data_IF_138943588024
#
_entry.id   IF_138943588024
#
_cell.length_a   1.000
_cell.length_b   1.000
_cell.length_c   1.000
_cell.angle_alpha   90.00
_cell.angle_beta   90.00
_cell.angle_gamma   90.00
#
_symmetry.space_group_name_H-M   'P 1'
#
loop_
_entity.id
_entity.type
_entity.pdbx_description
1 polymer ?
#
# COMPACT_ATOMS: atom_id res chain seq x y z
N UNK A 1 35.93 40.17 -0.72
CA UNK A 1 34.93 39.70 0.55
C UNK A 1 33.62 40.71 -0.34
N UNK A 2 33.72 41.80 -1.34
CA UNK A 2 32.53 42.45 -1.64
C UNK A 2 32.06 41.85 -2.95
N UNK A 3 32.82 40.51 -3.49
CA UNK A 3 32.16 40.03 -4.68
C UNK A 3 31.21 38.39 -4.21
N UNK A 4 31.46 37.93 -3.15
CA UNK A 4 30.81 37.27 -2.43
C UNK A 4 29.67 37.75 -1.30
N UNK A 5 29.71 39.11 -0.73
CA UNK A 5 28.39 39.27 -0.21
C UNK A 5 27.65 39.77 -1.45
N UNK A 6 27.89 40.02 -2.34
CA UNK A 6 26.92 40.13 -3.50
C UNK A 6 26.48 39.15 -4.10
N UNK A 7 27.02 37.96 -4.48
CA UNK A 7 26.52 36.84 -4.91
C UNK A 7 25.72 36.23 -3.64
N UNK A 8 25.55 36.45 -2.47
CA UNK A 8 25.23 35.84 -1.29
C UNK A 8 23.22 36.93 -1.02
N UNK A 9 23.69 38.35 -1.60
CA UNK A 9 22.33 39.18 -1.81
C UNK A 9 21.24 38.47 -3.06
N UNK A 10 21.79 38.06 -4.05
CA UNK A 10 21.43 38.12 -5.22
C UNK A 10 20.40 36.77 -4.70
N UNK A 11 21.36 35.70 -4.06
CA UNK A 11 20.70 34.22 -3.99
C UNK A 11 19.35 34.56 -2.92
N UNK A 12 19.41 35.56 -2.18
CA UNK A 12 18.14 35.86 -1.02
C UNK A 12 17.37 36.63 -1.79
N UNK A 13 17.86 37.07 -2.84
CA UNK A 13 16.70 37.71 -3.73
C UNK A 13 15.76 37.14 -3.95
N UNK A 14 16.26 36.04 -4.47
CA UNK A 14 15.97 35.33 -5.77
C UNK A 14 15.17 34.27 -5.23
N UNK A 15 15.75 33.63 -3.60
CA UNK A 15 14.68 32.62 -2.97
C UNK A 15 13.90 33.76 -2.72
N UNK A 16 13.73 34.94 -1.82
CA UNK A 16 12.41 35.68 -1.84
C UNK A 16 11.57 35.58 -2.54
N UNK A 17 11.85 35.71 -4.16
CA UNK A 17 11.25 35.87 -5.11
C UNK A 17 10.45 34.18 -5.39
N UNK A 18 11.06 33.63 -5.05
CA UNK A 18 10.44 31.97 -5.39
C UNK A 18 8.93 31.71 -3.89
N UNK A 19 9.72 32.81 -2.93
CA UNK A 19 8.71 32.01 -1.84
C UNK A 19 7.32 33.33 -2.41
N UNK A 20 7.41 34.10 -2.72
CA UNK A 20 6.78 35.36 -3.30
C UNK A 20 5.95 34.62 -4.48
N UNK A 21 6.44 34.04 -5.17
CA UNK A 21 5.54 33.04 -6.37
C UNK A 21 4.67 31.78 -5.17
N UNK A 22 5.73 31.16 -4.60
CA UNK A 22 4.48 29.99 -3.73
C UNK A 22 3.47 30.43 -3.05
N UNK A 23 3.46 31.46 -2.28
CA UNK A 23 2.66 32.04 -1.27
C UNK A 23 1.65 32.85 -2.18
N UNK A 24 1.92 33.68 -3.54
CA UNK A 24 0.78 33.76 -4.26
C UNK A 24 -0.02 32.70 -4.72
N UNK A 25 0.85 30.97 -4.89
CA UNK A 25 0.11 30.31 -5.94
C UNK A 25 -0.96 29.90 -4.72
N UNK A 26 -0.45 29.84 -3.43
CA UNK A 26 -1.25 29.09 -2.55
C UNK A 26 -2.40 29.80 -2.21
N UNK A 27 -1.97 30.90 -2.43
CA UNK A 27 -3.37 31.93 -1.87
C UNK A 27 -4.54 31.82 -3.03
N UNK A 28 -3.55 31.65 -4.33
CA UNK A 28 -4.75 31.61 -5.25
C UNK A 28 -6.12 30.05 -5.42
N UNK A 29 -5.17 28.97 -4.73
CA UNK A 29 -5.83 27.71 -4.65
C UNK A 29 -6.55 27.75 -3.61
N UNK A 30 -6.54 28.48 -2.42
CA UNK A 30 -7.01 28.92 -1.22
C UNK A 30 -8.40 29.18 -1.91
N UNK A 31 -8.35 30.30 -2.57
CA UNK A 31 -9.30 30.93 -3.13
C UNK A 31 -10.21 30.40 -4.02
N UNK A 32 -9.21 29.53 -4.88
CA UNK A 32 -10.26 28.73 -5.75
C UNK A 32 -11.24 27.31 -4.88
N UNK A 33 -10.55 27.22 -3.81
CA UNK A 33 -11.07 25.99 -2.95
C UNK A 33 -12.71 26.64 -2.26
N UNK A 34 -12.47 28.56 -1.60
CA UNK A 34 -13.36 28.67 -1.28
C UNK A 34 -14.57 29.04 -2.47
N UNK A 35 -14.24 29.42 -3.43
CA UNK A 35 -15.23 29.36 -4.37
C UNK A 35 -15.87 27.80 -4.36
N UNK A 36 -15.32 26.92 -4.58
CA UNK A 36 -16.25 25.58 -4.67
C UNK A 36 -16.54 25.32 -3.30
N UNK A 37 -15.95 25.41 -2.44
CA UNK A 37 -17.11 24.86 -0.99
C UNK A 37 -18.13 26.10 -1.28
N UNK A 38 -18.23 27.57 -1.35
CA UNK A 38 -19.17 28.17 -1.34
C UNK A 38 -20.37 27.35 -3.00
N UNK A 39 -19.85 26.80 -4.14
CA UNK A 39 -20.70 26.07 -5.04
C UNK A 39 -21.43 25.13 -4.18
N UNK A 40 -20.90 24.25 -3.77
CA UNK A 40 -20.92 22.72 -2.96
C UNK A 40 -22.25 23.39 -1.84
N UNK A 41 -21.94 24.48 -1.25
CA UNK A 41 -23.21 25.19 -0.26
C UNK A 41 -24.23 25.10 -0.95
N UNK A 42 -24.47 25.60 -2.07
CA UNK A 42 -25.42 26.45 -2.36
C UNK A 42 -26.34 25.02 -3.05
N UNK A 43 -25.34 24.45 -3.63
CA UNK A 43 -26.14 22.98 -4.10
C UNK A 43 -26.82 22.21 -3.25
N UNK A 44 -26.17 22.45 -1.94
CA UNK A 44 -26.60 21.25 -0.52
C UNK A 44 -27.85 21.78 -0.12
N UNK A 45 -27.61 23.63 -0.17
CA UNK A 45 -29.51 24.25 0.32
C UNK A 45 -30.35 24.00 -0.99
N UNK A 46 -29.98 24.19 -2.05
CA UNK A 46 -30.71 23.36 -3.54
C UNK A 46 -31.29 22.11 -2.88
N UNK A 47 -31.14 21.00 -2.62
CA UNK A 47 -31.08 19.58 -2.91
C UNK A 47 -31.93 19.85 -1.35
N UNK A 48 -31.52 20.03 -0.36
CA UNK A 48 -32.31 20.21 1.02
C UNK A 48 -33.65 20.70 0.54
N UNK A 49 -33.70 21.96 0.00
CA UNK A 49 -35.28 22.27 -0.53
C UNK A 49 -35.97 21.87 -1.22
N UNK A 50 -35.09 21.10 -1.75
CA UNK A 50 -36.45 20.00 -3.32
C UNK A 50 -36.24 18.97 -2.18
N UNK A 51 -35.75 18.19 -0.91
CA UNK A 51 -36.21 17.72 0.11
C UNK A 51 -36.95 17.72 0.70
N UNK A 52 -37.28 18.85 1.20
CA UNK A 52 -38.64 19.80 2.01
C UNK A 52 -39.65 19.85 1.16
N UNK A 53 -39.50 19.86 0.00
CA UNK A 53 -40.85 20.14 -1.25
C UNK A 53 -41.51 18.66 -1.59
N UNK A 54 -40.52 17.55 -1.58
CA UNK A 54 -40.57 15.95 -1.27
C UNK A 54 -41.63 15.46 -0.22
N UNK A 55 -40.93 15.83 0.83
CA UNK A 55 -41.87 15.49 2.08
C UNK A 55 -42.72 16.00 2.35
N UNK A 56 -43.25 17.46 1.66
CA UNK A 56 -44.15 17.84 1.93
C UNK A 56 -45.18 17.40 0.96
N UNK A 57 -44.97 17.33 -0.71
CA UNK A 57 -45.63 16.16 -1.24
C UNK A 57 -46.19 15.13 -0.68
N UNK A 58 -45.17 14.45 0.16
CA UNK A 58 -45.35 12.91 0.34
C UNK A 58 -46.46 13.01 1.43
N UNK A 59 -46.44 13.97 2.63
CA UNK A 59 -47.20 14.13 4.03
C UNK A 59 -48.76 14.11 3.38
N UNK A 60 -48.53 15.20 1.85
CA UNK A 60 -50.26 15.81 1.56
C UNK A 60 -50.49 14.53 0.50
N UNK A 61 -49.67 13.95 -0.27
CA UNK A 61 -50.24 12.54 -0.82
C UNK A 61 -50.74 11.51 0.45
N UNK A 62 -49.91 11.53 1.37
CA UNK A 62 -50.40 10.10 2.64
C UNK A 62 -51.97 11.15 3.21
N UNK A 63 -52.02 12.63 3.49
CA UNK A 63 -53.12 12.73 4.15
C UNK A 63 -54.16 12.65 2.80
N UNK A 64 -53.56 12.70 1.44
CA UNK A 64 -55.11 12.61 0.73
C UNK A 64 -55.54 11.04 1.12
N UNK A 65 -54.50 10.40 0.74
CA UNK A 65 -54.75 8.44 1.02
C UNK A 65 -55.88 8.27 2.26
N UNK A 66 -55.57 9.09 3.42
CA UNK A 66 -55.95 9.04 4.70
C UNK A 66 -57.81 9.22 4.91
N UNK A 67 -57.45 10.42 3.71
CA UNK A 67 -59.37 10.69 3.84
C UNK A 67 -60.12 10.21 2.70
N UNK A 68 -59.40 9.43 1.60
CA UNK A 68 -59.78 8.53 0.89
C UNK A 68 -60.19 7.50 1.64
N UNK A 69 -59.76 6.87 2.71
CA UNK A 69 -59.58 5.80 3.28
C UNK A 69 -60.98 6.12 4.54
N UNK A 70 -60.93 7.27 4.84
CA UNK A 70 -62.13 7.82 5.71
C UNK A 70 -63.39 7.62 4.77
N UNK A 71 -63.21 7.70 3.63
CA UNK A 71 -64.19 8.30 2.62
C UNK A 71 -64.93 6.69 2.32
N UNK A 72 -64.15 5.51 2.07
CA UNK A 72 -64.27 4.21 1.55
C UNK A 72 -64.97 3.61 3.11
N UNK A 73 -65.64 4.37 4.54
CA UNK A 73 -66.03 3.63 5.30
C UNK A 73 -67.34 4.32 5.93
N UNK A 74 -67.66 4.86 5.18
CA UNK A 74 -68.84 5.65 5.16
C UNK A 74 -69.67 5.58 4.39
N UNK A 75 -69.82 4.79 2.95
CA UNK A 75 -70.62 4.80 1.87
C UNK A 75 -71.57 2.87 2.32
N UNK A 76 -72.19 2.84 2.60
CA UNK A 76 -73.17 1.77 2.45
C UNK A 76 -73.13 1.65 1.04
N UNK A 77 -72.70 0.46 1.20
CA UNK A 77 -72.91 -0.11 -0.86
C UNK A 77 -74.04 -0.60 -1.03
N UNK A 78 -74.61 0.58 -2.29
CA UNK A 78 -75.98 0.09 -3.32
C UNK A 78 -75.40 0.48 -4.59
N UNK A 79 -75.37 -0.77 -5.34
CA UNK A 79 -74.84 -0.41 -6.95
C UNK A 79 -75.44 0.94 -7.65
N UNK A 80 -75.06 1.02 -8.85
CA UNK A 80 -73.62 0.41 -9.98
C UNK A 80 -73.15 1.42 -9.77
N UNK A 81 -72.15 2.03 -8.83
CA UNK A 81 -70.43 2.72 -8.93
C UNK A 81 -69.39 1.45 -8.98
N UNK A 82 -69.82 0.66 -8.54
CA UNK A 82 -68.30 -0.50 -8.24
C UNK A 82 -67.82 -1.22 -9.91
N UNK A 83 -68.32 -1.04 -10.72
CA UNK A 83 -68.10 -1.20 -11.96
C UNK A 83 -66.94 -0.80 -12.12
N UNK A 84 -67.09 0.51 -12.36
CA UNK A 84 -65.80 1.45 -12.74
C UNK A 84 -65.02 1.70 -12.03
N UNK A 85 -64.96 1.55 -10.31
CA UNK A 85 -64.09 1.59 -9.55
C UNK A 85 -63.12 0.07 -9.47
N UNK A 86 -63.69 -0.67 -9.59
CA UNK A 86 -63.40 -2.16 -10.20
C UNK A 86 -62.56 -2.27 -11.33
N UNK A 87 -62.92 -1.68 -12.65
CA UNK A 87 -61.87 -1.84 -13.79
C UNK A 87 -60.75 -0.40 -13.35
N UNK A 88 -60.85 0.69 -13.15
CA UNK A 88 -59.77 1.58 -13.16
C UNK A 88 -59.13 1.93 -11.72
N UNK A 89 -59.08 0.92 -10.44
CA UNK A 89 -58.45 1.12 -9.03
C UNK A 89 -57.26 -0.02 -9.32
N UNK A 90 -57.47 -1.10 -10.65
CA UNK A 90 -56.98 -1.84 -10.89
C UNK A 90 -55.92 -1.40 -11.34
N UNK A 91 -55.89 -0.72 -12.41
CA UNK A 91 -55.21 -0.66 -13.93
C UNK A 91 -54.33 0.68 -13.38
N UNK A 92 -54.63 1.66 -12.45
CA UNK A 92 -53.85 2.60 -11.76
C UNK A 92 -53.05 1.96 -10.62
N UNK A 93 -53.09 0.60 -10.05
CA UNK A 93 -52.19 0.29 -9.14
C UNK A 93 -50.98 -0.55 -10.05
N UNK A 94 -51.77 -1.24 -10.93
CA UNK A 94 -50.87 -2.08 -11.91
C UNK A 94 -49.86 -0.78 -12.77
N UNK A 95 -50.37 0.25 -13.33
CA UNK A 95 -49.17 1.23 -13.91
C UNK A 95 -48.58 1.36 -12.79
N UNK A 96 -48.42 2.07 -11.57
CA UNK A 96 -47.40 2.63 -9.90
C UNK A 96 -46.46 0.71 -10.38
N UNK A 97 -47.31 0.09 -10.49
CA UNK A 97 -46.46 -1.26 -10.15
C UNK A 97 -45.01 -1.22 -11.26
N UNK A 98 -46.00 -0.78 -12.57
CA UNK A 98 -44.89 -1.37 -13.64
C UNK A 98 -44.52 -0.07 -13.55
N UNK A 99 -44.27 1.30 -13.40
CA UNK A 99 -43.27 2.52 -13.09
C UNK A 99 -42.30 2.29 -11.67
N UNK A 100 -43.00 1.69 -10.65
CA UNK A 100 -41.95 1.24 -9.35
C UNK A 100 -40.76 -0.03 -9.86
N UNK A 101 -41.42 -0.99 -10.88
CA UNK A 101 -40.57 -1.95 -11.43
C UNK A 101 -39.40 -1.60 -12.69
N UNK A 102 -39.76 -0.23 -13.22
CA UNK A 102 -38.91 0.42 -14.45
C UNK A 102 -37.56 1.12 -13.37
N UNK A 103 -38.06 1.72 -12.74
CA UNK A 103 -37.22 2.75 -11.39
C UNK A 103 -36.37 1.32 -10.68
N UNK A 104 -36.93 0.72 -10.50
CA UNK A 104 -35.84 -0.45 -9.54
C UNK A 104 -34.93 -0.91 -10.71
N UNK A 105 -35.40 -1.25 -12.04
CA UNK A 105 -34.48 -1.56 -12.89
C UNK A 105 -33.44 -0.54 -13.51
N UNK A 106 -33.71 0.68 -13.37
CA UNK A 106 -33.07 1.64 -13.62
C UNK A 106 -31.95 1.99 -12.87
N UNK A 107 -32.77 1.67 -11.56
CA UNK A 107 -31.23 1.85 -10.13
C UNK A 107 -30.59 0.43 -9.97
N UNK A 108 -31.40 -0.79 -10.11
CA UNK A 108 -30.22 -1.59 -10.51
C UNK A 108 -28.96 -1.29 -11.79
N UNK A 109 -29.37 -0.53 -13.08
CA UNK A 109 -28.51 -0.64 -14.09
C UNK A 109 -27.75 0.39 -13.38
N UNK A 110 -27.71 1.65 -12.44
CA UNK A 110 -27.19 2.44 -12.13
C UNK A 110 -25.79 1.49 -11.20
N UNK A 111 -26.36 1.02 -9.87
CA UNK A 111 -25.28 -0.05 -8.91
C UNK A 111 -24.61 -0.65 -9.99
N UNK A 112 -24.95 -0.96 -11.04
CA UNK A 112 -24.17 -2.12 -12.31
C UNK A 112 -23.24 -1.15 -12.70
N UNK A 113 -23.51 0.33 -13.43
CA UNK A 113 -21.99 1.16 -13.75
C UNK A 113 -21.34 1.50 -12.65
N UNK A 114 -21.91 2.46 -11.48
CA UNK A 114 -21.19 2.27 -10.24
C UNK A 114 -20.49 1.21 -10.11
N UNK A 115 -20.56 0.04 -9.87
CA UNK A 115 -19.75 -0.85 -9.57
C UNK A 115 -18.29 -1.44 -10.42
N UNK A 116 -18.89 -1.52 -11.93
CA UNK A 116 -17.71 -1.54 -12.42
C UNK A 116 -17.05 0.34 -12.76
N UNK A 117 -17.57 1.12 -12.29
CA UNK A 117 -16.53 1.87 -12.26
C UNK A 117 -15.36 2.27 -11.24
N UNK A 118 -16.20 1.44 -9.73
CA UNK A 118 -15.44 1.36 -8.40
C UNK A 118 -14.32 -0.36 -9.06
N UNK A 119 -14.77 -0.66 -9.95
CA UNK A 119 -13.85 -2.16 -9.94
C UNK A 119 -12.74 -1.51 -10.98
N UNK A 120 -13.17 -0.63 -12.00
CA UNK A 120 -12.01 -0.21 -13.19
C UNK A 120 -10.91 1.06 -12.03
N UNK A 121 -11.27 1.98 -11.43
CA UNK A 121 -10.74 2.55 -10.17
C UNK A 121 -9.74 1.87 -9.21
N UNK A 122 -10.40 1.05 -8.71
CA UNK A 122 -9.62 -0.01 -7.83
C UNK A 122 -8.35 -1.08 -8.96
N UNK A 123 -8.69 -1.44 -10.13
CA UNK A 123 -7.55 -1.26 -11.03
C UNK A 123 -6.47 -0.42 -11.83
N UNK A 124 -7.09 0.39 -11.67
CA UNK A 124 -6.06 1.44 -12.04
C UNK A 124 -5.28 1.97 -11.10
N UNK A 125 -5.51 1.61 -9.39
CA UNK A 125 -4.85 1.91 -8.16
C UNK A 125 -4.04 0.66 -8.04
N UNK A 126 -4.28 -0.67 -8.53
CA UNK A 126 -3.33 -1.20 -7.94
C UNK A 126 -2.20 -1.45 -8.99
N UNK A 127 -2.43 -0.80 -10.31
CA UNK A 127 -1.64 -0.97 -11.70
C UNK A 127 -0.57 0.44 -11.09
N UNK A 128 -1.02 1.76 -10.82
CA UNK A 128 -0.37 2.61 -10.31
C UNK A 128 0.64 2.45 -8.76
N UNK A 129 -0.01 1.58 -7.64
CA UNK A 129 0.84 0.96 -6.85
C UNK A 129 1.54 -0.33 -7.07
N UNK A 130 1.93 -1.02 -8.39
CA UNK A 130 2.76 -1.59 -9.16
C UNK A 130 3.77 -1.08 -9.98
N UNK A 131 3.30 0.23 -10.53
CA UNK A 131 4.31 1.52 -11.12
C UNK A 131 5.06 1.81 -9.73
N UNK A 132 4.61 2.14 -9.00
CA UNK A 132 5.50 2.93 -8.19
C UNK A 132 6.51 2.10 -7.14
N UNK A 133 6.14 1.42 -7.26
CA UNK A 133 6.74 -0.18 -6.64
C UNK A 133 7.93 -0.98 -7.55
N UNK A 134 7.63 -0.80 -8.50
CA UNK A 134 9.02 -1.04 -9.55
C UNK A 134 9.54 0.01 -9.60
N UNK A 135 9.36 1.28 -9.84
CA UNK A 135 9.89 2.83 -9.26
C UNK A 135 11.20 2.71 -8.23
N UNK A 136 10.63 2.48 -7.23
CA UNK A 136 11.08 2.54 -6.06
C UNK A 136 12.36 1.26 -6.07
N UNK A 137 12.16 -0.02 -6.42
CA UNK A 137 12.86 -1.10 -6.50
C UNK A 137 14.10 -0.34 -7.62
N UNK A 138 13.93 0.16 -8.90
CA UNK A 138 14.42 0.47 -9.68
C UNK A 138 15.64 1.62 -8.83
N UNK A 139 14.97 2.61 -8.34
CA UNK A 139 16.06 3.40 -7.67
C UNK A 139 17.07 2.80 -6.40
N UNK A 140 16.36 1.63 -5.68
CA UNK A 140 17.35 0.83 -4.94
C UNK A 140 18.44 0.19 -5.60
N UNK A 141 18.20 -0.41 -7.25
CA UNK A 141 18.99 -0.75 -7.88
C UNK A 141 20.05 -0.10 -8.29
N UNK A 142 19.55 1.18 -8.41
CA UNK A 142 20.61 2.39 -8.55
C UNK A 142 21.42 2.50 -8.24
N UNK A 143 21.04 2.78 -6.95
CA UNK A 143 21.98 2.98 -5.67
C UNK A 143 22.61 1.99 -5.03
N UNK A 144 22.32 0.87 -5.20
CA UNK A 144 22.95 -0.95 -4.54
C UNK A 144 24.21 -0.45 -6.04
N UNK A 145 23.79 -0.30 -7.32
CA UNK A 145 24.92 -0.33 -8.06
C UNK A 145 26.17 0.55 -7.72
N UNK A 146 25.89 1.88 -7.80
CA UNK A 146 26.61 3.37 -6.96
C UNK A 146 27.26 2.70 -5.92
N UNK A 147 26.71 2.19 -4.93
CA UNK A 147 27.36 1.54 -3.80
C UNK A 147 28.30 0.96 -4.05
N UNK A 148 28.38 -0.16 -4.93
CA UNK A 148 29.12 -1.34 -5.27
C UNK A 148 30.73 -0.74 -6.14
N UNK A 149 30.20 0.81 -7.26
CA UNK A 149 31.19 1.40 -7.75
C UNK A 149 31.96 1.66 -6.61
N UNK A 150 31.51 2.64 -5.73
CA UNK A 150 31.76 3.32 -4.69
C UNK A 150 32.65 2.79 -4.07
N UNK A 151 32.70 1.72 -3.35
CA UNK A 151 33.19 0.47 -2.66
C UNK A 151 34.53 -0.11 -3.14
N UNK A 152 34.47 -0.28 -4.64
CA UNK A 152 35.39 -0.88 -5.46
C UNK A 152 36.49 0.18 -5.29
N UNK A 153 36.31 1.96 -5.59
CA UNK A 153 37.16 2.44 -5.34
C UNK A 153 37.60 2.50 -3.94
N UNK A 154 37.16 2.76 -3.05
CA UNK A 154 37.37 2.67 -2.05
C UNK A 154 38.43 1.56 -2.10
N UNK A 155 38.30 0.16 -2.14
CA UNK A 155 39.60 -0.89 -2.40
C UNK A 155 40.28 -0.76 -2.84
N UNK A 156 40.10 0.33 -3.93
CA UNK A 156 41.76 0.19 -5.00
C UNK A 156 42.40 1.21 -4.10
N UNK A 157 41.74 2.43 -3.85
CA UNK A 157 42.56 3.51 -2.46
C UNK A 157 43.21 2.58 -1.51
N UNK A 158 42.07 1.72 -0.73
CA UNK A 158 43.29 1.16 0.38
C UNK A 158 44.23 0.06 0.06
N UNK A 159 43.84 -0.52 -1.22
CA UNK A 159 45.36 -1.36 -1.76
C UNK A 159 46.50 -0.28 -2.09
N UNK A 160 46.53 1.03 -2.59
CA UNK A 160 47.21 1.80 -2.71
C UNK A 160 48.35 2.47 -2.01
N UNK A 161 47.24 2.64 -0.54
CA UNK A 161 47.67 2.72 0.50
C UNK A 161 48.24 1.62 1.18
N UNK A 162 48.18 0.41 1.33
CA UNK A 162 49.02 -0.56 1.54
C UNK A 162 50.00 -0.56 1.07
N UNK A 163 50.10 -0.63 -0.07
CA UNK A 163 51.14 -0.63 -1.12
C UNK A 163 52.38 0.86 -0.78
N UNK A 164 51.84 1.69 -0.05
CA UNK A 164 52.67 3.23 0.02
C UNK A 164 53.06 2.19 1.44
N UNK A 165 52.72 2.22 2.21
CA UNK A 165 52.60 1.93 3.79
C UNK A 165 53.86 0.68 3.35
N UNK A 166 53.91 -0.38 2.81
CA UNK A 166 55.10 -1.64 2.70
C UNK A 166 56.45 -0.70 2.00
N UNK A 167 56.10 0.31 1.55
CA UNK A 167 57.30 0.90 0.47
C UNK A 167 57.95 2.08 1.67
N UNK A 168 57.55 2.71 2.60
CA UNK A 168 57.61 3.82 3.46
C UNK A 168 58.53 2.47 4.59
N UNK A 169 58.06 1.43 5.37
CA UNK A 169 58.64 0.42 5.88
C UNK A 169 59.73 0.05 5.41
N UNK A 170 59.87 -0.51 3.93
CA UNK A 170 61.08 -0.64 3.49
C UNK A 170 61.99 0.41 3.56
N UNK A 171 61.46 1.60 3.16
CA UNK A 171 62.60 3.09 3.33
C UNK A 171 63.09 3.31 4.95
N UNK A 172 62.19 2.85 5.98
CA UNK A 172 62.70 2.83 7.05
C UNK A 172 63.12 1.73 7.40
N UNK A 173 63.63 0.64 7.18
CA UNK A 173 64.33 -0.98 7.46
C UNK A 173 66.13 -0.07 6.66
N UNK A 174 66.08 0.35 5.49
CA UNK A 174 67.04 0.42 4.92
C UNK A 174 67.50 2.15 5.66
N UNK A 175 66.86 2.78 6.12
CA UNK A 175 67.38 4.00 6.59
C UNK A 175 67.93 3.75 8.08
N UNK A 176 67.63 2.53 8.79
CA UNK A 176 67.52 2.01 9.81
C UNK A 176 68.87 1.18 9.83
N UNK A 177 69.68 0.47 8.76
CA UNK A 177 70.41 -0.28 7.84
C UNK A 177 71.72 0.87 7.72
N UNK A 178 71.44 1.86 7.00
CA UNK A 178 72.19 2.93 6.47
C UNK A 178 72.97 3.63 7.95
N UNK A 179 71.85 3.71 8.64
CA UNK A 179 72.59 4.56 9.78
C UNK A 179 73.08 3.25 11.34
N UNK A 180 72.80 2.01 11.32
CA UNK A 180 73.71 1.19 11.32
C UNK A 180 75.63 1.27 11.18
N UNK A 181 75.55 1.32 9.43
CA UNK A 181 76.64 1.33 9.12
C UNK A 181 77.50 2.45 9.20
N UNK A 182 76.61 3.38 9.12
CA UNK A 182 77.42 5.13 9.77
C UNK A 182 77.74 4.98 11.06
N UNK A 183 76.93 4.17 12.11
CA UNK A 183 77.71 3.87 13.16
C UNK A 183 78.82 3.07 13.33
N UNK A 184 78.92 2.12 12.89
CA UNK A 184 79.69 0.76 12.95
C UNK A 184 81.16 1.68 12.03
N UNK A 185 81.16 2.24 10.75
CA UNK A 185 82.08 3.05 10.20
C UNK A 185 82.66 4.28 11.19
N UNK A 186 82.05 4.82 11.97
CA UNK A 186 82.71 5.79 12.90
C UNK A 186 83.27 5.45 14.33
N UNK A 187 83.03 3.82 14.67
CA UNK A 187 83.15 3.58 15.98
C UNK A 187 84.21 2.72 15.48
N UNK A 188 84.88 2.24 14.02
CA UNK A 188 85.62 1.48 13.61
C UNK A 188 86.79 2.59 13.96
N UNK A 189 88.21 1.41 14.23
CA UNK A 189 89.17 1.92 14.57
C UNK A 189 90.41 2.90 13.75
N UNK A 190 89.79 2.43 12.41
CA UNK A 190 90.73 3.38 11.43
C UNK A 190 90.02 4.52 10.72
N UNK A 191 89.31 5.68 11.54
CA UNK A 191 88.84 7.07 11.18
C UNK A 191 89.31 7.77 12.20
N UNK A 192 90.61 7.45 13.22
CA UNK A 192 91.45 8.31 14.11
C UNK A 192 92.49 8.52 12.99
N UNK A 193 92.81 9.18 11.93
CA UNK A 193 94.38 9.34 11.97
C UNK A 193 94.48 10.20 10.72
N UNK A 194 93.55 11.44 10.76
CA UNK A 194 94.11 13.15 9.94
C UNK A 194 94.17 13.60 10.80
N UNK A 195 95.32 14.67 11.15
CA UNK A 195 95.44 15.73 11.85
C UNK A 195 95.12 17.14 11.03
N UNK A 196 94.21 18.21 11.83
CA UNK A 196 94.02 19.29 10.92
C UNK A 196 95.25 20.10 11.71
N UNK A 197 96.14 20.41 10.34
CA UNK A 197 97.05 21.91 10.93
C UNK A 197 96.18 23.34 10.01
N UNK A 198 95.81 23.86 11.14
CA UNK A 198 95.92 25.43 11.24
C UNK A 198 96.96 26.28 11.45
N UNK A 199 97.22 27.10 10.38
CA UNK A 199 98.25 28.01 10.34
C UNK A 199 97.81 29.37 10.33
N UNK A 200 97.95 30.43 11.14
CA UNK A 200 97.46 32.17 10.40
C UNK A 200 98.72 32.84 10.03
N UNK A 201 98.36 33.61 8.92
CA UNK A 201 99.58 34.55 8.59
C UNK A 201 98.97 35.95 7.51
N UNK A 202 99.03 37.27 8.30
CA UNK A 202 98.39 38.56 7.88
C UNK A 202 99.43 39.17 7.23
N UNK A 203 98.76 40.07 6.60
CA UNK A 203 98.88 41.14 5.90
C UNK A 203 99.86 41.33 4.68
N UNK A 204 99.21 42.02 3.60
CA UNK A 204 99.58 42.94 2.38
C UNK A 204 98.89 43.69 1.70
N UNK A 205 98.28 44.87 1.45
CA UNK A 205 97.72 46.08 0.71
C UNK A 205 97.82 46.32 -0.39
N UNK A 206 97.04 47.09 -1.21
CA UNK A 206 96.42 47.34 -2.21
C UNK A 206 96.92 46.56 -3.77
N UNK A 207 96.27 46.89 -4.28
CA UNK A 207 96.50 47.40 -5.57
C UNK A 207 95.53 46.35 -6.94
N UNK A 208 94.09 47.02 -7.28
CA UNK A 208 93.29 46.66 -8.34
C UNK A 208 94.39 47.59 -9.48
N UNK A 209 94.23 47.16 -10.86
CA UNK A 209 93.27 47.41 -11.65
C UNK A 209 92.76 46.56 -12.89
N UNK A 210 91.64 46.28 -12.95
CA UNK A 210 90.81 45.46 -14.89
C UNK A 210 91.74 45.40 -15.64
N UNK A 211 91.10 44.76 -16.45
CA UNK A 211 91.35 44.44 -17.81
C UNK A 211 90.59 42.99 -18.01
N UNK A 212 89.43 43.00 -18.65
CA UNK A 212 89.37 42.07 -19.53
C UNK A 212 90.04 41.14 -20.64
N UNK A 213 89.73 40.12 -20.48
CA UNK A 213 89.21 39.46 -22.34
C UNK A 213 89.10 37.96 -22.46
N UNK A 214 87.90 37.70 -22.83
CA UNK A 214 87.69 36.55 -23.28
C UNK A 214 87.77 35.35 -23.23
N UNK A 215 86.23 34.59 -22.98
CA UNK A 215 86.11 33.35 -23.54
C UNK A 215 85.90 33.59 -25.12
N UNK A 216 86.68 32.83 -26.29
CA UNK A 216 85.96 31.20 -26.52
C UNK A 216 86.70 30.48 -27.22
N UNK A 217 86.56 29.13 -26.72
CA UNK A 217 85.22 28.36 -27.80
C UNK A 217 85.61 26.36 -27.35
N UNK A 218 84.65 25.91 -28.30
CA UNK A 218 84.42 24.38 -27.63
C UNK A 218 85.21 23.72 -29.09
N UNK A 219 85.34 22.02 -28.47
CA UNK A 219 85.31 21.23 -29.25
C UNK A 219 85.73 19.83 -28.51
N UNK A 220 84.77 18.99 -28.65
CA UNK A 220 84.43 18.36 -29.32
C UNK A 220 85.16 16.56 -29.35
N UNK A 221 84.38 15.62 -28.80
CA UNK A 221 84.30 14.64 -28.81
C UNK A 221 85.16 13.36 -28.31
N UNK A 222 84.75 12.84 -27.39
CA UNK A 222 84.78 11.43 -26.90
C UNK A 222 83.75 10.58 -26.87
N UNK A 223 82.98 10.22 -27.64
CA UNK A 223 82.08 9.11 -27.75
C UNK A 223 81.98 7.23 -26.76
N UNK A 224 81.49 7.61 -26.53
CA UNK A 224 80.92 6.01 -25.84
C UNK A 224 79.44 5.92 -25.77
N UNK A 225 78.80 5.11 -27.05
CA UNK A 225 77.82 4.41 -27.94
C UNK A 225 77.72 3.14 -26.50
N UNK A 226 76.60 2.61 -26.33
CA UNK A 226 75.36 3.09 -27.16
C UNK A 226 74.28 2.72 -26.10
N UNK A 227 73.46 3.35 -26.20
CA UNK A 227 71.90 2.60 -26.09
C UNK A 227 70.96 3.66 -26.75
N UNK A 228 70.98 4.04 -27.95
CA UNK A 228 69.37 4.77 -28.31
C UNK A 228 67.93 3.27 -28.14
N UNK A 229 67.31 4.30 -27.66
CA UNK A 229 65.86 4.22 -27.57
C UNK A 229 64.99 5.03 -27.73
N UNK A 230 64.74 5.30 -29.24
CA UNK A 230 63.77 6.21 -29.34
C UNK A 230 62.60 6.41 -28.47
N UNK A 231 62.42 7.41 -27.94
CA UNK A 231 61.26 7.85 -27.35
C UNK A 231 59.95 7.47 -28.32
N UNK A 232 58.82 7.09 -27.21
CA UNK A 232 57.95 6.19 -27.92
C UNK A 232 57.28 7.44 -28.78
N UNK A 233 57.36 7.51 -29.78
CA UNK A 233 56.00 7.96 -30.79
C UNK A 233 54.64 7.67 -30.21
N UNK A 234 54.39 6.43 -29.49
CA UNK A 234 52.78 6.14 -29.03
C UNK A 234 52.11 7.02 -28.06
N UNK A 235 52.84 8.00 -27.85
CA UNK A 235 51.81 8.60 -27.06
C UNK A 235 51.15 10.36 -27.62
N UNK A 236 52.05 10.48 -28.97
CA UNK A 236 50.66 11.48 -29.76
C UNK A 236 49.94 10.59 -30.25
N UNK A 237 50.12 9.15 -30.87
CA UNK A 237 49.07 8.35 -31.57
C UNK A 237 47.94 7.73 -30.54
N UNK A 238 48.73 7.86 -29.08
CA UNK A 238 47.13 7.45 -28.10
C UNK A 238 46.48 9.12 -27.74
N UNK A 239 47.50 10.01 -27.94
CA UNK A 239 46.77 11.51 -27.78
C UNK A 239 45.91 11.49 -28.93
N UNK A 240 45.78 10.79 -29.90
CA UNK A 240 45.12 11.25 -31.20
C UNK A 240 44.10 10.09 -31.26
N UNK A 241 43.70 9.08 -31.23
CA UNK A 241 43.31 8.07 -30.48
C UNK A 241 42.31 8.89 -29.47
N UNK A 242 42.15 9.19 -28.34
CA UNK A 242 41.47 9.71 -27.37
C UNK A 242 40.66 10.74 -27.63
N UNK A 243 40.60 11.45 -29.21
CA UNK A 243 40.08 12.35 -29.49
C UNK A 243 38.59 11.71 -30.26
N UNK A 244 38.42 10.66 -30.97
CA UNK A 244 37.71 9.78 -31.65
C UNK A 244 36.99 8.94 -30.75
N UNK A 245 37.41 8.11 -29.68
CA UNK A 245 36.89 6.82 -29.09
C UNK A 245 35.70 6.98 -28.02
N UNK A 246 35.25 8.12 -27.94
CA UNK A 246 34.38 8.62 -26.98
C UNK A 246 33.24 8.89 -27.70
N UNK A 247 33.39 9.31 -29.36
CA UNK A 247 32.36 9.87 -30.12
C UNK A 247 31.94 8.72 -30.62
N UNK A 248 33.05 7.84 -30.90
CA UNK A 248 32.35 6.63 -31.53
C UNK A 248 31.83 5.84 -30.78
N UNK A 249 32.36 5.36 -29.44
CA UNK A 249 31.74 4.97 -28.13
C UNK A 249 30.06 5.48 -28.00
N UNK A 250 30.07 6.55 -28.64
CA UNK A 250 28.40 7.10 -28.16
C UNK A 250 27.93 6.63 -29.52
N UNK A 251 28.32 6.83 -30.91
CA UNK A 251 28.06 6.07 -32.24
C UNK A 251 27.27 4.79 -31.43
N UNK A 252 27.94 4.42 -31.60
CA UNK A 252 27.99 2.52 -31.28
C UNK A 252 27.15 2.50 -30.14
N UNK A 253 27.02 3.24 -29.37
CA UNK A 253 25.65 2.92 -28.28
C UNK A 253 24.29 3.75 -28.27
N UNK A 254 24.93 4.60 -29.67
CA UNK A 254 23.35 4.84 -30.46
C UNK A 254 23.08 4.14 -30.97
N UNK A 255 23.64 3.45 -31.98
CA UNK A 255 23.45 2.05 -33.18
C UNK A 255 22.73 1.04 -32.24
N UNK A 256 23.71 0.74 -31.35
CA UNK A 256 22.56 -0.51 -30.22
C UNK A 256 21.32 -0.04 -29.46
N UNK A 257 21.31 1.45 -29.24
CA UNK A 257 19.84 1.63 -28.48
C UNK A 257 18.87 1.51 -30.10
N UNK A 258 19.31 1.94 -31.40
CA UNK A 258 18.24 2.65 -32.47
C UNK A 258 18.34 0.69 -32.37
N UNK A 259 18.74 -0.15 -32.55
CA UNK A 259 18.61 -1.47 -32.93
C UNK A 259 17.65 -2.37 -31.88
N UNK A 260 18.11 -2.27 -30.39
CA UNK A 260 17.34 -2.08 -29.51
C UNK A 260 15.79 -1.67 -29.43
N UNK A 261 15.26 -0.57 -30.15
CA UNK A 261 14.26 0.03 -29.80
C UNK A 261 13.60 -0.57 -31.37
N UNK A 262 14.47 -0.72 -32.62
CA UNK A 262 13.94 -1.67 -33.47
C UNK A 262 13.25 -2.42 -33.46
N UNK A 263 14.08 -3.68 -32.32
CA UNK A 263 14.01 -5.01 -31.95
C UNK A 263 12.23 -4.62 -31.10
N UNK A 264 12.46 -3.63 -30.57
CA UNK A 264 11.45 -3.81 -29.27
C UNK A 264 10.00 -2.98 -30.36
N UNK A 265 9.91 -2.43 -31.09
CA UNK A 265 8.69 -2.11 -32.22
C UNK A 265 8.49 -3.30 -33.14
N UNK A 266 9.51 -4.21 -33.63
CA UNK A 266 9.30 -5.44 -34.51
C UNK A 266 8.44 -6.25 -33.35
N UNK A 267 8.54 -6.55 -32.24
CA UNK A 267 8.14 -7.31 -31.02
C UNK A 267 6.45 -6.70 -31.10
N UNK A 268 6.15 -5.15 -30.79
CA UNK A 268 5.03 -4.79 -30.53
C UNK A 268 4.25 -4.91 -32.07
N UNK A 269 5.06 -4.47 -32.98
CA UNK A 269 4.20 -5.06 -34.03
C UNK A 269 4.18 -6.36 -34.53
N UNK A 270 4.45 -7.36 -33.85
CA UNK A 270 4.33 -8.92 -34.22
C UNK A 270 2.73 -8.92 -32.85
N UNK A 271 3.34 -8.28 -31.97
CA UNK A 271 1.98 -8.29 -30.98
C UNK A 271 0.69 -7.56 -31.26
N UNK A 272 0.75 -6.67 -32.48
CA UNK A 272 -0.31 -6.16 -32.84
C UNK A 272 -1.00 -7.04 -33.95
N UNK A 273 -0.25 -7.66 -34.76
CA UNK A 273 -0.44 -8.27 -35.92
C UNK A 273 -1.40 -9.87 -35.21
N UNK A 274 -0.57 -10.14 -34.18
CA UNK A 274 -1.23 -11.20 -33.17
C UNK A 274 -2.30 -11.03 -32.62
N UNK A 275 -2.91 -9.66 -32.70
CA UNK A 275 -4.04 -9.33 -31.91
C UNK A 275 -5.23 -8.84 -33.12
N UNK A 276 -5.31 -9.28 -34.56
CA UNK A 276 -5.70 -8.30 -35.72
C UNK A 276 -6.58 -9.66 -36.24
N UNK A 277 -6.20 -10.79 -36.04
CA UNK A 277 -6.83 -11.96 -36.98
C UNK A 277 -6.11 -13.41 -36.39
N UNK A 278 -7.72 -13.80 -35.45
CA UNK A 278 -8.46 -15.23 -35.52
C UNK A 278 -9.00 -15.05 -34.52
N UNK A 279 -10.47 -14.92 -34.78
CA UNK A 279 -11.83 -15.33 -34.28
C UNK A 279 -11.83 -17.16 -34.09
N UNK A 280 -11.92 -17.58 -33.03
CA UNK A 280 -12.37 -19.18 -33.09
C UNK A 280 -11.27 -20.38 -32.34
N UNK A 281 -11.58 -21.09 -31.58
CA UNK A 281 -10.55 -22.07 -31.00
C UNK A 281 -9.57 -21.82 -30.20
N UNK A 282 -9.98 -22.34 -28.69
CA UNK A 282 -9.63 -23.22 -27.73
C UNK A 282 -8.07 -23.40 -27.92
N UNK A 283 -6.96 -22.89 -26.79
CA UNK A 283 -6.27 -23.35 -26.19
C UNK A 283 -6.34 -23.09 -24.82
N UNK A 284 -7.39 -22.49 -24.16
CA UNK A 284 -6.98 -22.04 -22.28
C UNK A 284 -7.57 -23.08 -22.25
N UNK A 285 -8.49 -24.14 -22.09
CA UNK A 285 -8.63 -25.61 -21.10
C UNK A 285 -7.93 -26.33 -20.53
N UNK A 286 -7.06 -26.42 -21.38
CA UNK A 286 -5.61 -27.37 -21.02
C UNK A 286 -4.92 -27.46 -19.76
N UNK A 287 -4.71 -25.70 -19.55
CA UNK A 287 -3.65 -25.40 -18.23
C UNK A 287 -4.59 -25.80 -16.99
N UNK A 288 -5.47 -25.72 -16.97
CA UNK A 288 -6.09 -25.33 -15.69
C UNK A 288 -6.89 -26.93 -15.20
N UNK A 289 -6.22 -27.78 -16.19
CA UNK A 289 -6.95 -29.39 -15.50
C UNK A 289 -6.12 -30.18 -14.69
N UNK A 290 -4.18 -29.63 -15.24
CA UNK A 290 -3.06 -30.20 -14.25
C UNK A 290 -3.32 -29.63 -13.05
N UNK A 291 -3.84 -28.95 -12.69
CA UNK A 291 -3.31 -28.25 -11.08
C UNK A 291 -4.48 -28.92 -10.09
N UNK A 292 -5.70 -29.31 -10.69
CA UNK A 292 -6.41 -30.05 -10.01
C UNK A 292 -6.68 -30.94 -10.29
N UNK A 293 -5.39 -31.96 -10.96
CA UNK A 293 -5.41 -33.17 -10.33
C UNK A 293 -4.44 -33.91 -9.50
N UNK A 294 -3.44 -32.70 -9.34
CA UNK A 294 -2.31 -32.79 -8.08
C UNK A 294 -2.82 -32.91 -6.81
N UNK A 295 -4.21 -32.16 -6.42
CA UNK A 295 -4.67 -32.14 -4.94
C UNK A 295 -5.27 -32.99 -4.53
N UNK A 296 -5.96 -33.88 -5.31
CA UNK A 296 -6.82 -35.05 -4.84
C UNK A 296 -5.99 -36.42 -5.01
N UNK A 297 -5.10 -36.35 -4.95
CA UNK A 297 -4.32 -37.77 -5.10
C UNK A 297 -3.27 -37.76 -3.92
N UNK A 298 -3.26 -36.83 -2.92
CA UNK A 298 -2.76 -36.87 -1.66
C UNK A 298 -3.18 -37.00 -0.48
N UNK A 299 -4.96 -37.61 -0.46
CA UNK A 299 -5.71 -37.89 0.89
C UNK A 299 -6.98 -38.91 0.36
N UNK A 300 -5.67 -40.12 0.00
CA UNK A 300 -6.76 -41.62 -0.13
C UNK A 300 -5.98 -42.49 -0.77
N UNK A 301 -5.46 -43.17 0.17
CA UNK A 301 -5.05 -44.30 0.53
C UNK A 301 -4.90 -45.00 2.25
N UNK A 302 -5.75 -45.30 2.89
CA UNK A 302 -5.76 -46.28 3.93
C UNK A 302 -7.16 -47.21 3.49
N UNK A 303 -6.99 -48.32 3.09
CA UNK A 303 -7.65 -49.52 3.19
C UNK A 303 -9.19 -49.86 3.38
N UNK A 304 -10.20 -49.89 2.20
CA UNK A 304 -10.73 -50.70 2.21
C UNK A 304 -11.95 -51.48 3.47
N UNK A 305 -13.15 -51.59 2.91
CA UNK A 305 -14.18 -52.38 3.55
C UNK A 305 -14.41 -53.57 3.41
N UNK A 306 -14.50 -54.85 3.39
CA UNK A 306 -14.95 -56.01 2.75
C UNK A 306 -16.13 -56.65 3.11
N UNK A 307 -17.29 -57.20 2.49
CA UNK A 307 -18.83 -58.03 2.42
C UNK A 307 -18.47 -58.88 2.75
N UNK A 308 -19.86 -58.96 3.72
CA UNK A 308 -20.43 -60.44 3.93
C UNK A 308 -22.16 -60.17 3.58
N UNK A 309 -22.69 -60.05 2.78
CA UNK A 309 -23.25 -61.42 2.09
C UNK A 309 -24.66 -61.10 2.48
N UNK A 310 -25.53 -60.67 1.33
CA UNK A 310 -26.95 -60.85 1.29
C UNK A 310 -27.35 -62.47 1.61
N UNK A 311 -28.80 -62.13 1.73
CA UNK A 311 -30.06 -63.76 1.09
C UNK A 311 -30.52 -63.49 0.67
N UNK A 312 -30.85 -63.90 -0.23
CA UNK A 312 -32.47 -63.69 -1.37
C UNK A 312 -32.97 -64.47 -0.80
N UNK A 313 -34.19 -64.11 -0.69
CA UNK A 313 -35.71 -64.92 -0.65
C UNK A 313 -35.61 -66.07 -1.50
N UNK A 314 -35.66 -67.27 -1.00
CA UNK A 314 -36.53 -68.12 -2.30
C UNK A 314 -37.20 -69.02 -1.59
N UNK A 315 -38.08 -69.44 -2.55
CA UNK A 315 -39.69 -70.49 -2.00
C UNK A 315 -39.44 -71.73 -1.60
N UNK A 316 -39.98 -71.61 -0.12
CA UNK A 316 -40.31 -73.21 -0.28
C UNK A 316 -41.55 -73.63 0.84
N UNK A 317 -41.64 -74.63 0.22
CA UNK A 317 -43.19 -75.34 1.00
C UNK A 317 -43.90 -74.98 2.36
N UNK A 318 -45.02 -75.15 2.76
CA UNK A 318 -45.72 -75.63 3.48
C UNK A 318 -45.33 -76.81 4.18
N UNK A 319 -45.84 -77.18 5.39
CA UNK A 319 -46.10 -78.01 5.75
C UNK A 319 -47.75 -78.08 6.77
N UNK A 320 -48.59 -78.69 6.34
CA UNK A 320 -49.59 -78.64 6.85
C UNK A 320 -49.48 -79.20 8.85
N UNK A 321 -49.43 -78.06 9.97
CA UNK A 321 -49.77 -78.85 11.24
C UNK A 321 -50.49 -78.08 11.99
N UNK A 322 -52.22 -77.88 11.77
CA UNK A 322 -52.90 -77.68 12.85
C UNK A 322 -52.77 -78.68 14.44
N UNK A 323 -52.26 -77.82 15.17
CA UNK A 323 -53.08 -77.97 16.93
C UNK A 323 -53.74 -76.13 16.78
N UNK A 324 -55.13 -76.13 16.86
CA UNK A 324 -55.88 -76.19 17.66
C UNK A 324 -56.17 -76.05 18.95
N UNK A 325 -56.89 -75.27 19.37
CA UNK A 325 -56.95 -74.49 20.90
C UNK A 325 -56.04 -74.14 21.98
N UNK A 326 -56.35 -72.97 21.80
CA UNK A 326 -56.21 -72.66 23.07
C UNK A 326 -55.35 -71.17 24.31
N UNK A 327 -55.95 -70.35 24.05
CA UNK A 327 -55.19 -69.40 24.97
C UNK A 327 -53.45 -69.39 24.86
N UNK A 328 -53.23 -67.72 24.07
CA UNK A 328 -52.74 -66.66 24.26
C UNK A 328 -52.59 -65.55 23.41
N UNK A 329 -54.17 -65.06 23.22
CA UNK A 329 -54.47 -63.68 22.60
C UNK A 329 -54.81 -62.72 23.50
N UNK A 330 -54.33 -62.53 24.87
CA UNK A 330 -54.94 -61.53 25.46
C UNK A 330 -53.72 -60.65 25.95
N UNK A 331 -52.37 -61.24 26.07
CA UNK A 331 -50.93 -60.62 26.40
C UNK A 331 -50.69 -59.79 25.47
N UNK A 332 -51.20 -60.50 23.34
CA UNK A 332 -49.95 -60.31 22.47
C UNK A 332 -51.11 -58.73 21.77
N UNK A 333 -51.86 -58.68 22.38
CA UNK A 333 -53.05 -57.71 21.94
C UNK A 333 -52.72 -55.99 22.67
N UNK A 334 -52.41 -56.32 24.29
CA UNK A 334 -51.77 -55.27 25.10
C UNK A 334 -50.47 -54.82 24.82
N UNK A 335 -49.75 -55.91 24.59
CA UNK A 335 -48.42 -55.75 23.95
C UNK A 335 -48.24 -55.02 22.43
N UNK A 336 -49.39 -55.50 21.34
CA UNK A 336 -49.33 -54.68 20.26
C UNK A 336 -49.62 -53.16 20.63
N UNK A 337 -51.03 -52.50 21.26
CA UNK A 337 -51.46 -51.82 21.47
C UNK A 337 -50.24 -50.84 21.92
N UNK A 338 -49.47 -51.24 23.13
CA UNK A 338 -48.52 -50.40 23.48
C UNK A 338 -47.72 -50.19 22.66
N UNK A 339 -47.71 -51.04 21.88
CA UNK A 339 -45.68 -50.80 20.85
C UNK A 339 -46.63 -49.76 19.78
N UNK A 340 -48.06 -49.48 19.31
CA UNK A 340 -48.89 -49.00 18.51
C UNK A 340 -48.63 -47.43 18.97
N UNK A 341 -49.08 -47.32 19.97
CA UNK A 341 -49.14 -45.82 21.24
C UNK A 341 -47.71 -45.54 20.93
N UNK A 342 -46.65 -46.23 21.67
CA UNK A 342 -44.90 -45.92 21.61
C UNK A 342 -44.58 -45.44 20.41
N UNK A 343 -45.30 -45.46 19.33
CA UNK A 343 -44.86 -45.38 17.74
C UNK A 343 -45.40 -44.19 16.98
N UNK A 344 -47.10 -43.76 17.57
CA UNK A 344 -47.65 -42.93 17.44
C UNK A 344 -47.45 -41.52 18.02
N UNK A 345 -46.71 -41.63 19.17
CA UNK A 345 -46.13 -40.68 19.86
C UNK A 345 -44.57 -40.17 19.94
N UNK A 346 -43.88 -40.94 19.51
CA UNK A 346 -42.71 -40.87 18.25
C UNK A 346 -42.68 -40.07 17.30
N UNK A 347 -44.16 -40.26 16.55
CA UNK A 347 -44.37 -39.53 15.67
C UNK A 347 -44.82 -38.47 15.85
N UNK A 348 -45.73 -38.13 16.90
CA UNK A 348 -46.41 -36.89 16.95
C UNK A 348 -44.82 -35.73 17.21
N UNK A 349 -43.99 -36.46 18.24
CA UNK A 349 -43.08 -35.39 18.89
C UNK A 349 -42.17 -35.20 17.86
N UNK A 350 -42.30 -36.08 16.68
CA UNK A 350 -41.43 -35.51 15.07
C UNK A 350 -41.74 -34.78 14.79
N UNK A 351 -43.28 -34.29 14.20
CA UNK A 351 -44.05 -33.56 14.00
C UNK A 351 -44.14 -31.97 15.04
N UNK A 352 -44.37 -32.36 15.93
CA UNK A 352 -43.84 -31.04 16.73
C UNK A 352 -42.42 -30.15 16.72
N UNK A 353 -41.28 -31.25 16.88
CA UNK A 353 -40.25 -30.48 16.47
C UNK A 353 -39.91 -30.18 14.93
N UNK A 354 -40.50 -30.76 14.21
CA UNK A 354 -39.75 -30.27 12.81
C UNK A 354 -40.84 -29.03 12.46
N UNK A 355 -41.78 -28.74 13.02
CA UNK A 355 -43.00 -27.94 12.91
C UNK A 355 -42.33 -26.28 13.44
N UNK A 356 -42.17 -26.64 14.98
CA UNK A 356 -41.26 -25.73 15.95
C UNK A 356 -39.63 -25.21 15.28
N UNK A 357 -38.86 -26.27 14.29
CA UNK A 357 -38.02 -25.99 13.67
C UNK A 357 -38.16 -24.75 12.54
N UNK A 358 -39.32 -25.32 11.59
CA UNK A 358 -39.49 -24.75 10.50
C UNK A 358 -40.16 -23.42 10.62
N UNK A 359 -40.80 -23.28 12.05
CA UNK A 359 -41.54 -21.92 12.64
C UNK A 359 -40.03 -20.94 12.77
N UNK A 360 -39.56 -21.31 13.62
CA UNK A 360 -38.16 -20.94 13.62
C UNK A 360 -37.14 -20.21 12.57
N UNK A 361 -37.25 -21.07 11.66
CA UNK A 361 -36.05 -20.49 10.53
C UNK A 361 -37.14 -19.82 9.49
N UNK A 362 -38.52 -19.68 9.91
CA UNK A 362 -39.09 -18.87 8.63
C UNK A 362 -39.72 -19.18 7.92
N UNK A 363 -39.46 -20.61 7.31
CA UNK A 363 -39.80 -21.80 6.50
C UNK A 363 -41.52 -21.48 6.65
N UNK A 364 -42.19 -21.71 5.14
CA UNK A 364 -43.47 -21.88 5.04
C UNK A 364 -43.43 -23.66 4.98
N UNK A 365 -44.78 -23.77 5.61
CA UNK A 365 -45.44 -25.26 5.82
C UNK A 365 -44.42 -26.65 4.56
N UNK A 366 -43.40 -27.14 5.60
CA UNK A 366 -42.89 -27.96 5.30
C UNK A 366 -43.48 -29.28 4.80
N UNK A 367 -42.95 -30.03 3.78
CA UNK A 367 -44.08 -30.98 3.29
C UNK A 367 -43.78 -32.47 4.01
N UNK A 368 -44.54 -32.99 3.99
CA UNK A 368 -44.74 -34.69 4.84
C UNK A 368 -45.00 -34.46 6.15
N UNK A 369 -46.12 -33.32 6.89
CA UNK A 369 -46.83 -33.27 8.05
C UNK A 369 -48.18 -34.26 7.89
N UNK A 370 -48.26 -34.98 7.39
CA UNK A 370 -49.04 -36.42 7.62
C UNK A 370 -49.07 -37.71 8.79
N UNK A 371 -49.92 -37.41 9.47
CA UNK A 371 -49.63 -38.93 10.37
C UNK A 371 -49.02 -39.65 9.49
N UNK A 372 -48.47 -41.22 10.23
CA UNK A 372 -48.49 -42.65 9.17
C UNK A 372 -49.70 -43.76 9.68
N UNK A 373 -50.08 -43.29 10.30
CA UNK A 373 -50.96 -44.45 11.04
C UNK A 373 -52.08 -45.33 10.47
N UNK A 374 -52.84 -44.66 9.31
CA UNK A 374 -53.42 -45.30 8.73
C UNK A 374 -53.29 -45.12 6.93
N UNK A 375 -52.21 -45.06 6.87
CA UNK A 375 -51.22 -44.94 5.11
C UNK A 375 -50.68 -46.41 4.60
N UNK A 376 -51.45 -46.77 3.63
CA UNK A 376 -50.92 -47.43 2.94
C UNK A 376 -49.06 -47.76 2.64
N UNK A 377 -48.93 -48.77 2.38
CA UNK A 377 -46.92 -49.08 2.44
C UNK A 377 -46.33 -47.89 1.53
N UNK A 378 -47.05 -48.07 0.30
CA UNK A 378 -46.54 -46.74 -0.78
C UNK A 378 -46.53 -45.47 -0.48
N UNK A 379 -48.09 -44.94 0.38
CA UNK A 379 -47.59 -43.90 0.44
C UNK A 379 -47.07 -43.45 1.60
N UNK A 380 -46.79 -44.39 2.11
CA UNK A 380 -46.07 -44.15 3.66
C UNK A 380 -44.42 -44.13 3.26
N UNK A 381 -43.85 -44.41 2.21
CA UNK A 381 -42.74 -44.58 1.42
C UNK A 381 -43.21 -43.00 0.79
N UNK A 382 -43.71 -42.11 0.11
CA UNK A 382 -43.83 -41.21 -0.65
C UNK A 382 -43.81 -39.85 0.62
N UNK A 383 -44.73 -40.18 2.04
CA UNK A 383 -44.67 -39.41 3.29
C UNK A 383 -42.71 -39.31 3.36
N UNK A 384 -42.12 -40.48 4.04
CA UNK A 384 -40.81 -40.65 3.95
C UNK A 384 -39.97 -39.67 3.28
N UNK A 385 -40.50 -40.07 1.69
CA UNK A 385 -39.36 -39.08 0.90
C UNK A 385 -39.52 -37.10 1.13
N UNK A 386 -40.68 -37.25 1.23
CA UNK A 386 -41.15 -36.13 1.81
C UNK A 386 -40.75 -34.73 2.80
N UNK A 387 -40.25 -35.89 3.85
CA UNK A 387 -40.49 -35.40 5.10
C UNK A 387 -38.51 -35.31 4.99
N UNK A 388 -37.96 -36.23 4.30
CA UNK A 388 -36.72 -36.35 3.66
C UNK A 388 -35.91 -34.98 3.17
N UNK A 389 -36.75 -34.64 2.22
CA UNK A 389 -36.83 -33.48 1.14
C UNK A 389 -36.91 -32.31 2.23
N UNK A 390 -37.72 -31.87 2.71
CA UNK A 390 -38.17 -31.10 4.28
C UNK A 390 -36.70 -31.21 5.16
N UNK A 391 -36.55 -32.01 5.45
CA UNK A 391 -35.33 -32.07 6.25
C UNK A 391 -34.33 -31.57 5.39
N UNK A 392 -33.94 -32.09 4.23
CA UNK A 392 -32.63 -31.86 3.24
C UNK A 392 -33.04 -29.98 2.91
N UNK A 393 -33.75 -29.22 3.09
CA UNK A 393 -34.13 -28.24 3.02
C UNK A 393 -33.82 -27.19 4.46
N UNK A 394 -34.30 -27.55 5.46
CA UNK A 394 -33.97 -27.14 6.48
C UNK A 394 -32.46 -27.21 6.87
N UNK A 395 -31.76 -28.29 6.86
CA UNK A 395 -30.33 -28.32 6.87
C UNK A 395 -29.84 -27.20 5.90
N UNK A 396 -30.40 -27.11 5.01
CA UNK A 396 -29.47 -25.51 3.30
C UNK A 396 -29.78 -24.72 4.17
N UNK A 397 -30.88 -24.52 5.07
CA UNK A 397 -31.24 -23.12 5.38
C UNK A 397 -30.32 -22.70 6.72
N UNK A 398 -30.19 -23.97 7.31
CA UNK A 398 -29.51 -23.73 8.82
C UNK A 398 -28.22 -23.55 8.38
N UNK A 399 -27.22 -24.19 7.15
CA UNK A 399 -26.26 -24.16 6.99
C UNK A 399 -25.79 -22.53 6.32
N UNK A 400 -26.64 -22.32 5.83
CA UNK A 400 -26.33 -20.86 5.13
C UNK A 400 -26.56 -19.70 5.86
N UNK A 401 -27.30 -19.91 7.20
CA UNK A 401 -27.74 -19.06 8.11
C UNK A 401 -26.02 -19.06 9.35
N UNK A 402 -25.92 -20.44 9.35
CA UNK A 402 -24.55 -20.42 10.17
C UNK A 402 -23.09 -19.56 9.22
N UNK A 403 -23.41 -20.17 7.91
CA UNK A 403 -22.26 -19.42 6.76
C UNK A 403 -22.37 -17.54 7.04
N UNK A 404 -23.60 -17.08 6.79
CA UNK A 404 -23.84 -15.80 6.85
C UNK A 404 -23.55 -15.17 8.74
N UNK A 405 -24.09 -15.96 9.76
CA UNK A 405 -23.69 -15.81 11.41
C UNK A 405 -21.91 -15.40 11.10
N UNK A 406 -21.02 -16.55 10.84
CA UNK A 406 -19.63 -16.94 10.81
C UNK A 406 -18.80 -15.07 9.87
N UNK A 407 -19.77 -15.01 8.81
CA UNK A 407 -18.74 -13.70 8.24
C UNK A 407 -19.02 -12.47 8.78
N UNK A 408 -20.76 -12.54 9.95
CA UNK A 408 -20.47 -11.58 10.51
C UNK A 408 -19.54 -10.96 12.09
N UNK A 409 -19.62 -12.38 12.32
CA UNK A 409 -18.63 -12.45 13.71
C UNK A 409 -17.39 -12.22 13.28
N UNK A 410 -16.91 -12.58 11.76
CA UNK A 410 -15.21 -12.39 11.09
C UNK A 410 -15.79 -10.58 11.19
N UNK A 411 -16.64 -9.81 10.48
CA UNK A 411 -16.98 -8.84 10.29
C UNK A 411 -16.90 -7.48 11.72
N UNK A 412 -17.27 -8.33 12.68
CA UNK A 412 -17.11 -7.93 14.38
C UNK A 412 -15.95 -7.85 14.57
N UNK A 413 -15.51 -8.94 14.40
CA UNK A 413 -13.52 -9.35 15.19
C UNK A 413 -12.59 -7.95 14.34
N UNK A 414 -13.07 -7.50 13.02
CA UNK A 414 -12.55 -6.51 12.29
C UNK A 414 -12.80 -5.26 12.69
N UNK A 415 -13.62 -4.55 13.51
CA UNK A 415 -14.61 -3.63 14.22
C UNK A 415 -13.89 -4.01 15.16
N UNK A 416 -13.82 -4.45 16.17
CA UNK A 416 -13.21 -4.73 17.27
C UNK A 416 -11.98 -4.28 17.50
N UNK A 417 -11.15 -4.63 16.43
CA UNK A 417 -9.38 -4.33 15.75
C UNK A 417 -9.20 -2.82 15.56
N UNK A 418 -10.32 -2.54 14.78
CA UNK A 418 -10.42 -1.03 14.45
C UNK A 418 -10.52 -0.11 15.70
N UNK A 419 -11.08 -0.43 16.26
CA UNK A 419 -11.79 0.24 17.74
C UNK A 419 -10.41 0.12 19.05
N UNK A 420 -9.84 -1.48 18.88
CA UNK A 420 -8.79 -1.44 19.69
C UNK A 420 -7.66 -0.14 18.97
N UNK A 421 -7.67 -0.40 17.50
CA UNK A 421 -6.68 0.58 16.80
C UNK A 421 -7.02 2.39 17.17
N UNK A 422 -8.17 2.49 17.19
CA UNK A 422 -8.61 3.75 17.82
C UNK A 422 -8.41 4.17 19.04
N UNK A 423 -8.72 3.35 20.00
CA UNK A 423 -7.94 3.61 21.02
C UNK A 423 -6.71 3.47 21.91
N UNK A 424 -5.81 3.22 20.75
CA UNK A 424 -4.18 2.76 20.77
C UNK A 424 -4.21 4.42 20.02
N UNK A 425 -4.49 5.18 19.35
CA UNK A 425 -4.04 6.09 18.11
C UNK A 425 -4.26 7.26 19.51
N UNK A 426 -5.62 6.71 19.99
CA UNK A 426 -5.98 8.37 20.79
C UNK A 426 -5.09 8.27 22.20
N UNK A 427 -4.61 6.92 22.61
CA UNK A 427 -3.40 7.28 23.40
C UNK A 427 -2.17 8.03 22.97
N UNK A 428 -1.92 7.66 22.02
CA UNK A 428 -0.66 8.33 21.63
C UNK A 428 -1.01 9.61 21.44
N UNK A 429 -2.06 9.86 21.05
CA UNK A 429 -2.14 11.45 20.88
C UNK A 429 -2.20 12.08 21.97
N UNK A 430 -2.36 11.56 22.82
CA UNK A 430 -2.63 12.37 24.63
C UNK A 430 -1.24 13.09 25.00
N UNK A 431 0.03 12.30 24.75
CA UNK A 431 0.92 12.98 24.95
C UNK A 431 1.67 14.40 24.37
N UNK A 432 1.10 14.08 22.78
CA UNK A 432 1.05 15.53 22.24
C UNK A 432 0.06 16.83 22.47
N UNK A 433 -1.45 16.00 23.18
CA UNK A 433 -1.74 17.36 23.23
C UNK A 433 -1.38 17.82 24.75
N UNK A 434 -0.68 17.11 25.88
CA UNK A 434 -0.35 17.74 26.56
C UNK A 434 1.05 18.69 26.49
N UNK A 435 2.13 18.45 25.59
CA UNK A 435 3.08 18.74 25.05
C UNK A 435 2.49 20.38 24.22
N UNK A 436 1.47 20.41 23.59
CA UNK A 436 0.99 21.68 22.90
C UNK A 436 0.45 22.79 24.36
N UNK A 437 -0.20 21.59 25.33
CA UNK A 437 -0.65 22.61 26.23
C UNK A 437 0.39 23.12 26.93
N UNK A 438 1.55 22.44 27.48
CA UNK A 438 2.67 22.90 28.06
C UNK A 438 3.50 23.90 27.11
N UNK A 439 3.41 23.92 25.84
CA UNK A 439 4.27 25.12 25.18
C UNK A 439 3.24 26.12 25.12
N UNK A 440 1.91 26.07 25.08
CA UNK A 440 0.74 27.17 25.22
C UNK A 440 1.10 27.78 26.32
N UNK A 441 1.46 27.01 27.49
CA UNK A 441 1.55 27.91 28.96
C UNK A 441 2.63 28.50 28.70
N UNK A 442 4.36 28.08 28.16
CA UNK A 442 5.01 28.81 27.96
C UNK A 442 4.93 29.89 27.21
N UNK A 443 4.37 29.93 26.06
CA UNK A 443 4.39 31.27 25.08
C UNK A 443 3.11 32.16 25.94
N UNK A 444 2.59 31.86 27.08
CA UNK A 444 1.91 32.61 28.04
C UNK A 444 2.55 33.62 28.95
N UNK A 445 3.70 32.39 29.63
CA UNK A 445 4.53 33.05 30.16
C UNK A 445 5.57 33.96 29.52
N UNK A 446 6.13 33.84 28.58
CA UNK A 446 6.96 34.91 27.90
C UNK A 446 6.71 36.13 27.51
N UNK A 447 5.30 35.61 27.06
CA UNK A 447 4.65 37.03 26.65
C UNK A 447 4.29 37.83 27.33
N UNK A 448 3.79 37.28 29.00
CA UNK A 448 3.84 38.46 30.12
C UNK A 448 5.70 38.72 30.73
N UNK A 449 6.20 37.92 30.49
CA UNK A 449 7.69 38.47 30.36
C UNK A 449 8.21 39.41 29.51
N UNK A 450 7.52 39.21 28.24
CA UNK A 450 7.99 40.47 27.21
C UNK A 450 7.01 41.53 27.77
N UNK A 451 5.70 41.95 27.69
CA UNK A 451 5.64 42.66 28.60
C UNK A 451 5.56 43.38 29.97
N UNK A 452 6.44 42.83 30.93
CA UNK A 452 7.17 43.20 31.89
C UNK A 452 8.75 43.94 31.46
N UNK A 453 9.24 43.32 30.55
CA UNK A 453 10.70 44.09 29.83
C UNK A 453 10.42 44.97 29.19
N UNK A 454 9.42 45.09 28.28
CA UNK A 454 9.16 46.44 27.37
C UNK A 454 8.38 47.80 28.62
N UNK A 455 7.30 47.76 29.51
CA UNK A 455 7.17 48.58 30.62
C UNK A 455 8.78 49.28 31.33
N UNK A 456 9.53 48.01 31.68
CA UNK A 456 10.75 48.23 32.38
C UNK A 456 11.83 49.11 31.26
N UNK A 457 11.60 48.54 29.88
CA UNK A 457 12.26 49.84 28.80
C UNK A 457 11.66 51.05 28.88
N UNK A 458 10.62 51.56 28.84
CA UNK A 458 9.83 52.61 28.62
C UNK A 458 10.13 53.84 30.18
N UNK A 459 10.19 53.10 31.26
CA UNK A 459 10.47 53.57 32.36
C UNK A 459 11.98 54.22 32.66
N UNK A 460 12.83 53.41 32.30
CA UNK A 460 14.17 53.84 31.99
C UNK A 460 14.52 54.64 30.70
N UNK A 461 13.42 54.46 29.66
CA UNK A 461 13.41 55.92 28.77
C UNK A 461 12.81 56.86 29.08
N UNK A 462 12.28 57.25 29.65
CA UNK A 462 11.78 58.03 30.32
C UNK A 462 12.39 58.90 31.39
N UNK A 463 13.05 57.98 32.20
CA UNK A 463 14.18 58.44 33.26
C UNK A 463 15.41 59.20 32.36
N UNK A 464 15.59 58.28 31.65
CA UNK A 464 16.90 58.97 30.54
C UNK A 464 16.73 60.63 30.00
N UNK A 465 15.86 60.58 29.46
CA UNK A 465 14.86 61.57 29.03
C UNK A 465 14.78 62.91 30.13
N UNK A 466 14.77 62.26 31.16
CA UNK A 466 14.32 63.55 32.19
C UNK A 466 15.84 63.92 32.17
N UNK A 467 16.42 63.19 32.40
CA UNK A 467 18.07 63.56 33.05
C UNK A 467 18.85 64.03 31.78
N UNK A 468 18.32 63.72 30.74
CA UNK A 468 18.61 64.68 29.50
C UNK A 468 17.99 66.07 29.21
N UNK A 469 17.07 66.54 29.85
CA UNK A 469 16.22 67.66 29.77
C UNK A 469 16.97 68.70 31.30
N UNK A 470 17.29 67.91 32.29
CA UNK A 470 17.96 68.43 33.28
C UNK A 470 19.77 68.43 33.13
N UNK A 471 20.05 67.95 31.92
CA UNK A 471 21.73 68.32 31.76
C UNK A 471 21.77 69.26 30.57
N UNK A 472 20.54 69.44 29.82
CA UNK A 472 20.15 70.44 29.10
C UNK A 472 20.31 72.02 29.65
N UNK A 473 19.34 71.94 30.99
CA UNK A 473 18.76 72.95 31.89
C UNK A 473 20.20 73.40 32.41
N UNK A 474 20.90 72.34 33.15
CA UNK A 474 22.29 72.73 34.03
C UNK A 474 23.40 73.66 33.11
N UNK A 475 23.01 72.87 31.75
CA UNK A 475 24.04 73.72 30.92
C UNK A 475 24.08 74.51 30.61
N UNK A 476 22.90 74.88 30.29
CA UNK A 476 21.87 76.77 30.21
C UNK A 476 22.36 77.46 31.15
N UNK A 477 22.05 76.59 32.61
CA UNK A 477 22.89 78.05 33.79
C UNK A 477 24.20 78.05 34.03
N UNK A 478 25.06 77.27 33.01
CA UNK A 478 26.32 77.47 33.48
C UNK A 478 27.10 79.10 32.36
N UNK A 479 26.16 79.29 31.86
CA UNK A 479 26.52 80.59 30.28
C UNK A 479 26.16 81.40 31.49
#
# INVERSE_FOLDING_TARGET
QDKQLRAVQEENELQRQKLHEEVAGYREQSKQHSLTILALENRLLEAAQQQKMLEEEKAALVEKMQHRKVCMGSLKWGFPMAVRFALIFPRKLQEELAVAQGMLLEKKAAIGRLTRELSETRARMLDMRGELSEEQKVELEHSQRQLKHREWEVNQLREKLSEMSSLVEEKDWALKAAAEELRYTLTSPKASQMPLHVSPAADGVQGSPQSKRHMPGPGKNQSCACFFQEPPSDLADLGAKCRGLRHEETIQRQKEGLAELRERVKMLEKRRYSGAVKSYSEPLVVWMKDVAEKTVQQRGLEMEPAPVLGEKLEAGKVPDHVPNEGSFTITNSTASLEMAEATDFGEKMYLDVISALGSLMEMKELSGMQPLQHLPQEKRAEVGLRRQKALELLYKKIRNLQIRLEKKEEMLKGYEGSVEQLRQNQASLRPCQEEISSLEDEAHREAEEKALLREALERTQLQLDREKRLRRAAKRHKV
#
